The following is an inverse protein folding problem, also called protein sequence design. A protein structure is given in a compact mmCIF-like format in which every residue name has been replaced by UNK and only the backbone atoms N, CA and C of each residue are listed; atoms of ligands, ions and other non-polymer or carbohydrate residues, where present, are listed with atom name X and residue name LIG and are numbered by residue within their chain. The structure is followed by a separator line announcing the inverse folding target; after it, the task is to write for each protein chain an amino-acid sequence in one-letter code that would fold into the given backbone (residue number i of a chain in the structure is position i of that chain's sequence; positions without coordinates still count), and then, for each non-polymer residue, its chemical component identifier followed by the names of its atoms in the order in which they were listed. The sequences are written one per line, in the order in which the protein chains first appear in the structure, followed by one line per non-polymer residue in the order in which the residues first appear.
data_IF_739092838559
#
_entry.id   IF_739092838559
#
_cell.length_a   1.000
_cell.length_b   1.000
_cell.length_c   1.000
_cell.angle_alpha   90.00
_cell.angle_beta   90.00
_cell.angle_gamma   90.00
#
_symmetry.space_group_name_H-M   'P 1'
#
loop_
_entity.id
_entity.type
_entity.pdbx_description
1 polymer ?
#
# COMPACT_ATOMS: atom_id res chain seq x y z
N UNK A 1 -6.38 14.82 28.46
CA UNK A 1 -6.42 13.07 27.62
C UNK A 1 -6.19 13.21 26.24
N UNK A 2 -5.79 12.32 25.66
CA UNK A 2 -5.76 12.28 23.84
C UNK A 2 -6.07 11.09 23.78
N UNK A 3 -7.51 11.08 23.11
CA UNK A 3 -8.55 10.09 22.25
C UNK A 3 -8.27 10.59 20.97
N UNK A 4 -7.07 9.34 20.84
CA UNK A 4 -7.19 8.67 19.32
C UNK A 4 -7.90 7.64 18.57
N UNK A 5 -8.00 8.15 17.13
CA UNK A 5 -8.77 6.98 16.66
C UNK A 5 -8.73 7.46 14.86
N UNK A 6 -8.31 6.76 14.44
CA UNK A 6 -7.96 6.38 13.16
C UNK A 6 -8.79 5.32 12.21
N UNK A 7 -9.82 4.64 13.04
CA UNK A 7 -10.52 3.45 12.41
C UNK A 7 -11.97 3.82 12.27
N UNK A 8 -12.89 4.24 13.00
CA UNK A 8 -13.62 4.49 13.06
C UNK A 8 -14.58 4.91 12.42
N UNK A 9 -15.74 4.15 11.13
CA UNK A 9 -16.24 5.13 10.26
C UNK A 9 -18.19 4.67 11.03
N UNK A 10 -18.14 4.23 12.04
CA UNK A 10 -19.36 4.20 12.53
C UNK A 10 -20.06 5.15 13.70
N UNK A 11 -20.78 6.17 13.27
CA UNK A 11 -20.54 7.49 13.87
C UNK A 11 -21.53 7.24 15.76
N UNK A 12 -22.03 6.36 15.84
CA UNK A 12 -23.47 5.87 17.15
C UNK A 12 -21.80 5.22 17.92
N UNK A 13 -20.73 4.53 17.34
CA UNK A 13 -18.78 3.83 18.33
C UNK A 13 -18.86 5.06 18.68
N UNK A 14 -18.64 5.67 17.34
CA UNK A 14 -17.90 7.06 18.01
C UNK A 14 -18.36 7.82 19.24
N UNK A 15 -19.19 8.45 19.07
CA UNK A 15 -19.99 8.80 20.03
C UNK A 15 -20.40 8.29 21.47
N UNK A 16 -20.34 7.04 21.35
CA UNK A 16 -20.05 6.17 22.99
C UNK A 16 -18.68 6.13 22.95
N UNK A 17 -18.23 6.44 22.31
CA UNK A 17 -16.00 6.15 22.90
C UNK A 17 -16.13 7.77 23.85
N UNK A 18 -16.72 8.89 22.79
CA UNK A 18 -16.36 10.08 22.94
C UNK A 18 -17.17 10.30 24.38
N UNK A 19 -18.21 9.54 25.04
CA UNK A 19 -18.83 10.13 25.78
C UNK A 19 -17.94 9.26 27.04
N UNK A 20 -17.28 8.26 27.19
CA UNK A 20 -16.60 7.81 28.23
C UNK A 20 -15.78 8.38 28.31
N UNK A 21 -14.54 9.63 27.51
CA UNK A 21 -14.21 9.95 27.67
C UNK A 21 -14.05 11.45 28.52
N UNK A 22 -15.35 12.19 27.74
CA UNK A 22 -16.03 13.27 28.76
C UNK A 22 -16.07 13.02 30.08
N UNK A 23 -17.06 11.20 30.67
CA UNK A 23 -17.21 11.70 31.63
C UNK A 23 -16.15 11.66 32.59
N UNK A 24 -14.69 11.42 31.94
CA UNK A 24 -13.45 11.43 33.16
C UNK A 24 -13.35 12.81 33.85
N UNK A 25 -14.49 14.05 33.09
CA UNK A 25 -14.34 15.01 33.62
C UNK A 25 -12.79 16.17 33.42
N UNK A 26 -12.15 15.35 32.42
CA UNK A 26 -11.07 15.98 32.31
C UNK A 26 -10.75 16.41 30.52
N UNK A 27 -10.22 17.70 30.61
CA UNK A 27 -10.37 17.89 28.64
C UNK A 27 -9.69 16.85 28.22
N UNK A 28 -10.41 17.11 26.92
CA UNK A 28 -10.09 15.80 25.81
C UNK A 28 -9.55 16.67 24.53
N UNK A 29 -8.46 16.13 24.15
CA UNK A 29 -8.16 16.34 22.93
C UNK A 29 -8.35 14.96 21.88
N UNK A 30 -8.42 15.29 20.88
CA UNK A 30 -8.92 14.35 19.60
C UNK A 30 -7.64 14.30 18.57
N UNK A 31 -7.27 12.67 18.71
CA UNK A 31 -6.01 12.54 17.36
C UNK A 31 -6.60 11.73 16.41
N UNK A 32 -6.81 12.22 15.21
CA UNK A 32 -7.07 11.79 13.98
C UNK A 32 -6.01 10.98 12.52
N UNK A 33 -6.42 10.33 12.08
CA UNK A 33 -4.97 9.65 11.24
C UNK A 33 -5.26 10.10 9.65
N UNK A 34 -4.56 10.37 9.73
CA UNK A 34 -3.85 10.87 7.79
C UNK A 34 -3.31 9.19 7.67
N UNK A 35 -3.66 8.39 6.69
CA UNK A 35 -2.88 7.03 6.79
C UNK A 35 -2.42 6.98 5.45
N UNK A 36 -1.02 6.98 5.88
CA UNK A 36 0.37 6.37 5.26
C UNK A 36 1.26 5.26 5.80
N UNK A 37 0.91 4.77 6.75
CA UNK A 37 1.88 3.83 7.63
C UNK A 37 1.29 2.06 7.21
N UNK A 38 0.94 1.99 5.86
CA UNK A 38 0.57 0.81 5.33
C UNK A 38 1.89 0.07 4.53
N UNK A 39 2.84 0.57 3.51
CA UNK A 39 3.70 0.88 2.50
C UNK A 39 4.08 1.85 1.79
N UNK A 40 4.23 1.73 0.88
CA UNK A 40 4.45 3.09 -0.51
C UNK A 40 3.09 4.06 -0.48
N UNK A 41 2.05 3.33 -0.46
CA UNK A 41 0.27 3.69 -1.37
C UNK A 41 -0.47 4.32 0.03
N UNK A 42 -0.41 5.15 0.25
CA UNK A 42 -2.13 5.93 0.75
C UNK A 42 -3.13 5.03 1.20
N UNK A 43 -3.68 5.89 2.29
CA UNK A 43 -5.45 5.38 1.74
C UNK A 43 -6.14 6.82 2.47
N UNK A 44 -5.94 7.42 1.22
CA UNK A 44 -6.41 9.06 1.41
C UNK A 44 -8.31 8.98 1.31
N UNK A 45 -8.53 7.94 0.63
CA UNK A 45 -10.31 8.01 0.53
C UNK A 45 -10.69 7.23 1.87
N UNK A 46 -10.04 6.19 2.77
CA UNK A 46 -10.35 5.54 4.18
C UNK A 46 -10.33 7.09 5.07
N UNK A 47 -9.19 7.76 5.01
CA UNK A 47 -8.67 8.87 5.66
C UNK A 47 -9.76 9.71 5.98
N UNK A 48 -10.10 9.81 4.86
CA UNK A 48 -11.10 11.18 4.54
C UNK A 48 -13.07 10.63 5.30
N UNK A 49 -13.17 9.41 4.80
CA UNK A 49 -14.25 8.76 5.41
C UNK A 49 -14.17 8.79 6.86
N UNK A 50 -13.57 7.90 7.43
CA UNK A 50 -13.16 8.50 9.13
C UNK A 50 -12.54 9.34 9.61
N UNK A 51 -12.23 10.24 9.22
CA UNK A 51 -12.27 11.22 9.59
C UNK A 51 -13.22 12.42 9.78
N UNK A 52 -14.14 12.51 8.81
CA UNK A 52 -15.36 13.17 8.10
C UNK A 52 -16.12 12.72 9.59
N UNK A 53 -16.70 11.16 9.49
CA UNK A 53 -17.02 10.71 11.00
C UNK A 53 -17.19 11.17 11.97
N UNK A 54 -15.33 10.92 12.30
CA UNK A 54 -15.14 11.26 13.67
C UNK A 54 -14.99 12.60 14.35
N UNK A 55 -14.82 14.03 13.01
CA UNK A 55 -15.11 15.21 13.42
C UNK A 55 -16.18 15.32 13.39
N UNK A 56 -17.25 15.13 12.53
CA UNK A 56 -18.35 15.44 13.00
C UNK A 56 -19.08 14.94 14.61
N UNK A 57 -18.38 14.15 15.00
CA UNK A 57 -18.84 13.69 16.69
C UNK A 57 -18.39 14.55 17.31
N UNK A 58 -17.03 14.56 17.58
CA UNK A 58 -16.22 15.91 17.96
C UNK A 58 -16.32 17.47 18.28
N UNK A 59 -17.41 17.85 17.12
CA UNK A 59 -17.88 18.96 17.44
C UNK A 59 -19.17 19.00 17.81
N UNK A 60 -19.91 18.00 17.33
CA UNK A 60 -20.99 17.63 18.40
C UNK A 60 -20.83 17.49 19.79
N UNK A 61 -20.33 17.17 19.97
CA UNK A 61 -19.57 17.17 21.71
C UNK A 61 -18.88 18.15 22.62
N UNK A 62 -18.63 19.44 21.58
CA UNK A 62 -17.67 20.45 21.87
C UNK A 62 -16.34 20.12 22.23
N UNK A 63 -15.55 19.03 21.58
CA UNK A 63 -14.27 18.79 21.26
C UNK A 63 -13.46 19.68 20.22
N UNK A 64 -13.01 20.84 21.09
CA UNK A 64 -12.25 21.55 19.84
C UNK A 64 -10.61 21.32 19.59
N UNK A 65 -10.26 20.73 20.62
CA UNK A 65 -8.47 20.55 20.43
C UNK A 65 -8.33 19.11 19.98
N UNK A 66 -7.86 19.67 18.36
CA UNK A 66 -7.86 18.49 18.23
C UNK A 66 -6.09 18.41 17.14
N UNK A 67 -5.43 17.36 16.47
CA UNK A 67 -4.26 16.93 15.81
C UNK A 67 -4.46 15.99 14.74
N UNK A 68 -3.47 15.83 13.64
CA UNK A 68 -3.97 14.76 12.60
C UNK A 68 -2.30 14.13 13.01
N UNK A 69 -2.39 12.55 13.34
CA UNK A 69 -1.61 11.99 12.81
C UNK A 69 -0.66 11.63 11.65
N UNK A 70 -0.08 11.65 11.16
CA UNK A 70 1.05 10.96 10.17
C UNK A 70 1.62 9.98 10.58
N UNK A 71 1.65 8.75 10.79
CA UNK A 71 2.40 7.58 11.02
C UNK A 71 3.34 6.98 10.04
N UNK A 72 4.11 6.95 10.10
CA UNK A 72 5.50 6.10 9.43
C UNK A 72 5.50 4.87 9.92
N UNK A 73 4.57 3.81 9.94
CA UNK A 73 4.77 2.15 10.39
C UNK A 73 6.07 1.59 10.17
N UNK A 74 6.72 0.80 10.11
CA UNK A 74 7.38 -0.01 9.81
C UNK A 74 8.20 0.46 7.88
N UNK A 75 9.48 1.38 9.12
CA UNK A 75 10.32 1.61 7.46
C UNK A 75 9.63 3.23 6.46
N UNK A 76 8.67 3.72 7.32
CA UNK A 76 7.93 5.62 6.68
C UNK A 76 7.82 4.94 4.94
N UNK A 77 7.53 4.49 4.72
CA UNK A 77 7.82 4.33 2.87
C UNK A 77 7.16 5.05 2.59
N UNK A 78 5.89 5.49 2.15
CA UNK A 78 5.24 6.67 1.88
C UNK A 78 5.46 7.61 2.29
N UNK A 79 5.45 8.69 0.73
CA UNK A 79 5.90 9.93 1.21
C UNK A 79 4.72 10.74 2.25
N UNK A 80 5.04 11.85 3.04
CA UNK A 80 4.30 12.50 3.94
C UNK A 80 3.59 14.22 2.83
N UNK A 81 3.56 14.37 2.04
CA UNK A 81 2.82 15.05 0.92
C UNK A 81 1.80 14.02 0.25
N UNK A 82 1.46 12.74 0.20
CA UNK A 82 0.43 12.29 -0.43
C UNK A 82 -1.21 12.64 0.71
N UNK A 83 -0.84 13.02 1.69
CA UNK A 83 -1.64 12.90 3.15
C UNK A 83 -2.66 14.42 2.88
N UNK A 84 -1.75 15.11 2.13
CA UNK A 84 -2.39 16.62 1.93
C UNK A 84 -3.77 17.03 1.67
N UNK A 85 -4.79 16.02 1.29
CA UNK A 85 -6.10 15.97 1.57
C UNK A 85 -6.49 16.07 2.20
N UNK A 86 -6.43 15.05 3.42
CA UNK A 86 -6.38 15.01 5.16
C UNK A 86 -6.07 15.66 5.93
N UNK A 87 -5.13 16.47 5.58
CA UNK A 87 -4.31 17.83 6.25
C UNK A 87 -5.40 18.80 6.12
N UNK A 88 -6.06 19.66 4.39
CA UNK A 88 -6.88 20.28 4.44
C UNK A 88 -8.27 20.01 4.76
N UNK A 89 -8.70 18.44 5.30
CA UNK A 89 -9.72 18.40 6.28
C UNK A 89 -9.88 18.89 6.78
N UNK A 90 -8.89 18.35 7.58
CA UNK A 90 -8.45 18.85 9.34
C UNK A 90 -8.47 20.73 9.31
N UNK A 91 -8.13 21.16 8.39
CA UNK A 91 -7.94 23.00 8.54
C UNK A 91 -9.72 23.46 7.81
N UNK A 92 -10.10 22.83 7.23
CA UNK A 92 -11.44 23.48 7.38
C UNK A 92 -12.40 23.12 8.14
N UNK A 93 -12.11 22.08 8.76
CA UNK A 93 -13.30 21.66 9.93
C UNK A 93 -12.87 22.34 11.43
N UNK A 94 -12.00 23.29 11.30
CA UNK A 94 -11.38 24.18 12.14
C UNK A 94 -12.53 25.99 11.64
N UNK A 95 -12.58 25.96 10.70
CA UNK A 95 -13.48 27.36 9.95
C UNK A 95 -14.73 26.73 9.53
N UNK A 96 -15.22 25.89 8.66
CA UNK A 96 -16.60 25.58 8.32
C UNK A 96 -17.43 24.42 8.73
N UNK A 97 -18.45 24.81 9.04
CA UNK A 97 -19.58 23.94 10.04
C UNK A 97 -19.98 22.24 9.04
N UNK A 98 -19.99 22.59 7.99
CA UNK A 98 -20.12 21.53 6.48
C UNK A 98 -19.06 21.96 5.75
N UNK A 99 -18.18 20.65 5.60
CA UNK A 99 -17.46 20.40 4.12
C UNK A 99 -17.76 19.31 3.58
N UNK A 100 -18.33 20.00 2.31
CA UNK A 100 -18.90 18.98 1.16
C UNK A 100 -17.19 18.76 0.40
N UNK A 101 -17.30 17.62 -0.43
CA UNK A 101 -16.28 16.97 -1.03
C UNK A 101 -16.09 18.78 -2.36
N UNK A 102 -17.13 19.00 -3.14
CA UNK A 102 -17.00 20.45 -3.42
C UNK A 102 -16.24 21.41 -3.11
N UNK A 103 -16.77 21.69 -1.59
CA UNK A 103 -15.66 22.75 -0.80
C UNK A 103 -14.24 22.14 -0.50
N UNK A 104 -14.06 21.02 -0.07
CA UNK A 104 -12.88 20.68 -0.07
C UNK A 104 -12.05 20.30 -1.13
N UNK A 105 -12.62 20.07 -2.53
CA UNK A 105 -11.49 20.65 -3.54
C UNK A 105 -11.23 21.81 -4.00
N UNK A 106 -11.82 22.36 -3.88
CA UNK A 106 -12.15 23.98 -4.55
C UNK A 106 -10.65 24.55 -3.20
N UNK A 107 -10.82 23.90 -1.87
CA UNK A 107 -9.85 24.86 -0.87
C UNK A 107 -8.62 23.99 -1.45
N UNK A 108 -8.73 22.32 -1.48
CA UNK A 108 -7.41 22.06 -1.73
C UNK A 108 -6.58 22.60 -3.05
N UNK A 109 -7.56 22.88 -4.27
CA UNK A 109 -6.99 23.55 -5.25
C UNK A 109 -6.36 24.99 -5.09
N UNK A 110 -6.65 25.58 -3.99
CA UNK A 110 -6.53 26.85 -3.89
C UNK A 110 -5.25 26.72 -2.50
N UNK A 111 -4.99 25.76 -2.00
CA UNK A 111 -4.23 25.73 -0.97
C UNK A 111 -2.92 25.14 -1.25
N UNK A 112 -2.89 23.78 -2.17
CA UNK A 112 -2.32 22.93 -2.60
C UNK A 112 -1.78 23.09 -3.85
N UNK A 113 -2.58 23.61 -4.86
CA UNK A 113 -2.49 24.00 -6.63
C UNK A 113 -2.53 22.15 -6.69
N UNK A 114 -3.50 21.93 -6.41
CA UNK A 114 -3.93 20.49 -7.11
C UNK A 114 -5.53 19.93 -6.91
N UNK A 115 -5.63 18.94 -7.44
CA UNK A 115 -7.32 18.37 -7.81
C UNK A 115 -7.52 17.47 -6.49
N UNK A 116 -8.52 17.46 -6.13
CA UNK A 116 -8.65 16.47 -5.05
C UNK A 116 -8.91 14.86 -5.42
N UNK A 117 -9.60 14.85 -6.68
CA UNK A 117 -9.87 13.67 -7.54
C UNK A 117 -8.82 13.01 -7.94
N UNK A 118 -7.79 13.70 -8.27
CA UNK A 118 -6.16 13.10 -9.11
C UNK A 118 -5.48 12.53 -7.55
N UNK A 119 -5.34 13.54 -6.47
CA UNK A 119 -4.88 13.02 -5.35
C UNK A 119 -5.54 11.56 -5.17
N UNK A 120 -6.86 11.56 -5.27
CA UNK A 120 -7.61 10.62 -4.96
C UNK A 120 -7.17 9.04 -5.40
N UNK A 121 -6.08 9.52 -6.83
CA UNK A 121 -5.86 8.08 -7.48
C UNK A 121 -4.21 7.65 -6.81
N UNK A 122 -3.89 8.61 -5.88
CA UNK A 122 -2.73 7.61 -4.91
C UNK A 122 -3.11 6.61 -4.17
N UNK A 123 -4.50 6.18 -4.21
CA UNK A 123 -4.77 5.31 -3.35
C UNK A 123 -5.08 3.54 -4.06
N UNK A 124 -4.93 4.22 -5.72
CA UNK A 124 -5.23 3.05 -6.63
C UNK A 124 -4.02 1.66 -6.49
N UNK A 125 -3.09 1.77 -6.19
CA UNK A 125 -2.24 0.45 -5.82
C UNK A 125 -2.94 -0.68 -4.92
N UNK A 126 -3.68 -0.25 -3.97
CA UNK A 126 -4.24 -0.96 -3.00
C UNK A 126 -6.13 -1.07 -2.98
N UNK A 127 -6.49 -0.55 -4.23
CA UNK A 127 -7.85 -0.65 -4.77
C UNK A 127 -8.27 -1.64 -5.38
N UNK A 128 -7.40 -2.78 -5.43
CA UNK A 128 -7.80 -4.10 -6.25
C UNK A 128 -9.27 -4.40 -6.15
N UNK A 129 -9.55 -5.66 -7.23
CA UNK A 129 -11.27 -5.81 -6.82
C UNK A 129 -11.20 -6.91 -5.43
N UNK A 130 -12.34 -6.60 -4.89
CA UNK A 130 -12.57 -6.88 -4.05
C UNK A 130 -11.93 -5.75 -2.57
N UNK A 131 -11.06 -4.35 -2.89
CA UNK A 131 -11.66 -3.74 -2.43
C UNK A 131 -11.44 -1.64 -2.18
N UNK A 132 -12.37 -1.74 -3.35
CA UNK A 132 -12.73 -0.74 -4.09
C UNK A 132 -12.56 0.35 -3.13
N UNK A 133 -12.76 1.62 -3.47
CA UNK A 133 -12.46 2.84 -3.25
C UNK A 133 -13.86 3.37 -2.23
N UNK A 134 -13.78 3.32 -1.10
CA UNK A 134 -12.72 4.40 -0.43
C UNK A 134 -11.94 3.15 0.02
N UNK A 135 -11.61 1.77 -0.30
CA UNK A 135 -11.22 0.93 0.49
C UNK A 135 -10.96 0.51 2.10
N UNK A 136 -10.62 -0.68 2.29
CA UNK A 136 -11.20 -1.24 4.00
C UNK A 136 -10.11 -0.94 4.36
N UNK A 137 -10.37 -0.05 6.11
CA UNK A 137 -9.12 -0.26 6.88
C UNK A 137 -8.16 -1.34 7.34
N UNK A 138 -6.64 -0.76 6.76
CA UNK A 138 -5.58 -1.15 7.00
C UNK A 138 -5.12 -2.07 5.40
N UNK A 139 -6.10 -2.52 4.82
CA UNK A 139 -5.84 -3.48 3.19
C UNK A 139 -4.83 -2.72 2.73
N UNK A 140 -3.63 -3.86 2.11
CA UNK A 140 -2.86 -2.91 1.70
C UNK A 140 -1.75 -3.92 0.65
N UNK A 141 -2.53 -4.71 -0.20
CA UNK A 141 -1.95 -5.11 -1.31
C UNK A 141 -0.68 -4.94 -1.89
N UNK A 142 -0.47 -3.54 -2.58
CA UNK A 142 0.42 -3.28 -2.52
C UNK A 142 1.78 -3.30 -1.93
N UNK A 143 2.05 -3.41 -0.74
CA UNK A 143 2.91 -3.70 0.11
C UNK A 143 3.35 -5.10 0.30
N UNK A 144 2.28 -5.65 0.70
CA UNK A 144 2.53 -7.46 0.73
C UNK A 144 3.18 -8.14 -0.94
N UNK A 145 1.95 -7.63 -1.85
CA UNK A 145 2.66 -8.39 -3.30
C UNK A 145 4.05 -7.75 -3.54
N UNK A 146 4.18 -6.70 -3.37
CA UNK A 146 5.45 -5.72 -3.71
C UNK A 146 6.58 -6.71 -3.13
N UNK A 147 6.82 -7.06 -1.83
CA UNK A 147 8.03 -8.04 -1.05
C UNK A 147 7.48 -9.26 -0.83
N UNK A 148 6.68 -9.82 -1.18
CA UNK A 148 6.80 -11.52 -1.38
C UNK A 148 7.70 -12.01 -1.84
N UNK A 149 8.02 -13.12 -1.30
CA UNK A 149 9.05 -13.73 -2.60
C UNK A 149 8.34 -14.55 -3.43
N UNK A 150 8.87 -14.46 -4.63
CA UNK A 150 8.69 -14.83 -5.74
C UNK A 150 8.22 -17.06 -5.92
N UNK A 151 9.17 -17.48 -5.32
CA UNK A 151 9.78 -18.46 -4.96
C UNK A 151 8.81 -19.27 -4.12
N UNK A 152 8.39 -19.03 -2.95
CA UNK A 152 7.53 -19.46 -1.70
C UNK A 152 6.14 -18.96 -1.69
N UNK A 153 5.51 -17.75 -2.43
CA UNK A 153 4.69 -17.36 -2.55
C UNK A 153 3.52 -17.51 -1.44
N UNK A 154 3.85 -16.78 -0.92
CA UNK A 154 2.93 -16.39 0.56
C UNK A 154 1.73 -15.93 1.04
N UNK A 155 1.37 -15.06 -0.09
CA UNK A 155 0.37 -14.56 -0.60
C UNK A 155 -0.13 -15.12 -2.21
N UNK A 156 -0.02 -15.99 -2.66
CA UNK A 156 -0.46 -15.99 -3.87
C UNK A 156 -1.55 -16.89 -3.43
N UNK A 157 -2.40 -17.84 -2.32
CA UNK A 157 -3.71 -17.29 -2.62
C UNK A 157 -4.94 -16.47 -2.03
N UNK A 158 -4.00 -15.24 -1.86
CA UNK A 158 -4.63 -13.88 -1.63
C UNK A 158 -4.38 -13.14 -3.21
N UNK A 159 -4.59 -13.68 -4.47
CA UNK A 159 -4.72 -13.07 -5.86
C UNK A 159 -5.26 -13.79 -6.77
N UNK A 160 -5.82 -12.94 -7.28
CA UNK A 160 -6.84 -12.94 -8.53
C UNK A 160 -5.96 -13.14 -9.70
N UNK A 161 -5.24 -14.34 -9.98
CA UNK A 161 -4.22 -14.29 -11.17
C UNK A 161 -4.82 -13.82 -12.50
N UNK A 162 -4.11 -12.91 -13.62
CA UNK A 162 -4.07 -12.24 -14.36
C UNK A 162 -5.01 -10.83 -14.21
N UNK A 163 -5.97 -11.08 -13.06
CA UNK A 163 -7.06 -9.87 -13.09
C UNK A 163 -6.51 -8.82 -12.24
N UNK A 164 -5.32 -9.17 -11.41
CA UNK A 164 -4.76 -8.46 -10.51
C UNK A 164 -3.56 -7.28 -11.41
N UNK A 165 -2.85 -8.31 -12.45
CA UNK A 165 -2.03 -7.77 -13.47
C UNK A 165 -2.54 -6.76 -14.21
N UNK A 166 -4.00 -7.28 -14.43
CA UNK A 166 -4.61 -6.21 -15.51
C UNK A 166 -5.02 -4.67 -14.91
N UNK A 167 -5.41 -4.93 -13.53
CA UNK A 167 -6.05 -4.06 -13.11
C UNK A 167 -4.45 -2.90 -12.45
N UNK A 168 -3.34 -3.20 -12.04
CA UNK A 168 -2.21 -2.58 -12.02
C UNK A 168 -1.60 -1.71 -13.20
N UNK A 169 -1.95 -2.73 -14.54
CA UNK A 169 -1.48 -2.51 -15.70
C UNK A 169 -2.34 -0.57 -16.06
N UNK A 170 -3.26 -1.12 -15.78
CA UNK A 170 -4.36 0.12 -15.68
C UNK A 170 -4.21 1.25 -14.94
N UNK A 171 -4.20 0.68 -13.61
CA UNK A 171 -3.57 1.84 -12.96
C UNK A 171 -2.66 2.94 -12.51
N UNK A 172 -1.60 2.04 -12.93
CA UNK A 172 -0.13 2.74 -13.76
C UNK A 172 -0.63 3.56 -14.82
N UNK A 173 -1.27 3.38 -15.85
CA UNK A 173 -1.97 4.36 -16.83
C UNK A 173 -2.50 5.65 -16.37
N UNK A 174 -3.70 5.46 -15.61
CA UNK A 174 -4.44 6.36 -14.63
C UNK A 174 -3.57 7.27 -13.69
N UNK A 175 -2.27 7.03 -13.26
CA UNK A 175 -1.42 7.58 -12.24
C UNK A 175 -0.77 8.33 -13.38
N UNK A 176 -0.25 7.93 -14.70
CA UNK A 176 1.15 8.70 -15.54
C UNK A 176 0.16 9.79 -15.77
N UNK A 177 -1.51 9.44 -16.65
CA UNK A 177 -2.56 10.85 -16.40
C UNK A 177 -2.33 11.83 -15.94
N UNK A 178 -2.30 11.46 -14.60
CA UNK A 178 -2.66 12.14 -13.45
C UNK A 178 -1.33 13.32 -13.25
N UNK A 179 -0.13 12.33 -13.05
CA UNK A 179 1.21 12.95 -12.83
C UNK A 179 0.81 14.40 -13.91
N UNK A 180 0.86 13.99 -15.12
CA UNK A 180 0.41 15.04 -16.04
C UNK A 180 -0.39 16.04 -15.84
N UNK A 181 -1.78 15.96 -15.27
CA UNK A 181 -2.25 17.01 -14.85
C UNK A 181 -1.71 17.80 -13.40
N UNK A 182 -0.61 17.12 -12.50
CA UNK A 182 -0.30 17.64 -11.43
C UNK A 182 1.21 18.14 -11.39
N UNK A 183 1.92 18.94 -12.45
CA UNK A 183 3.14 18.91 -12.77
C UNK A 183 4.04 18.84 -11.10
N UNK A 184 3.76 20.01 -10.19
CA UNK A 184 4.20 20.27 -8.96
C UNK A 184 4.19 18.93 -7.78
N UNK A 185 3.59 18.07 -8.59
CA UNK A 185 3.31 16.46 -7.56
C UNK A 185 3.50 16.00 -8.26
N UNK A 186 4.48 16.01 -9.74
CA UNK A 186 4.29 14.71 -10.50
C UNK A 186 5.31 13.40 -10.05
N UNK A 187 6.30 13.63 -9.12
CA UNK A 187 6.53 12.53 -8.53
C UNK A 187 6.25 11.49 -7.26
N UNK A 188 4.68 12.15 -6.94
CA UNK A 188 4.15 11.10 -5.90
C UNK A 188 3.18 9.89 -6.71
N UNK A 189 2.86 10.80 -7.90
CA UNK A 189 1.98 9.93 -8.76
C UNK A 189 3.09 8.77 -10.06
N UNK A 190 4.10 9.53 -10.28
CA UNK A 190 4.62 8.43 -10.73
C UNK A 190 5.68 7.37 -9.92
N UNK A 191 5.43 8.07 -8.59
CA UNK A 191 6.10 6.63 -7.68
C UNK A 191 4.96 5.78 -7.60
N UNK A 192 3.82 5.99 -7.28
CA UNK A 192 2.52 4.86 -7.58
C UNK A 192 2.54 4.34 -8.66
N UNK A 193 3.09 5.23 -9.86
CA UNK A 193 2.84 4.35 -11.07
C UNK A 193 4.10 3.29 -11.10
N UNK A 194 5.35 3.69 -11.17
CA UNK A 194 6.11 2.51 -11.10
C UNK A 194 5.65 1.20 -10.10
N UNK A 195 5.20 1.47 -9.07
CA UNK A 195 5.08 0.24 -7.83
C UNK A 195 4.36 -0.40 -8.65
N UNK A 196 2.47 0.23 -9.22
CA UNK A 196 2.10 -0.37 -10.69
C UNK A 196 2.82 -0.93 -11.66
N UNK A 197 3.92 -0.68 -12.17
CA UNK A 197 4.96 -0.78 -13.17
C UNK A 197 5.12 -2.66 -12.79
N UNK A 198 5.88 -2.61 -11.30
CA UNK A 198 6.54 -4.07 -11.27
C UNK A 198 5.44 -4.34 -10.41
N UNK A 199 3.93 -4.20 -9.73
CA UNK A 199 3.02 -5.16 -9.30
C UNK A 199 2.11 -5.90 -10.66
N UNK A 200 2.11 -5.28 -12.05
CA UNK A 200 1.68 -6.25 -13.27
C UNK A 200 2.55 -7.18 -13.10
N UNK A 201 4.04 -7.29 -13.03
CA UNK A 201 4.83 -8.14 -13.98
C UNK A 201 4.81 -9.50 -12.35
N UNK A 202 4.97 -8.67 -11.15
CA UNK A 202 5.21 -9.60 -9.95
C UNK A 202 4.12 -9.97 -9.04
N UNK A 203 2.49 -9.49 -8.99
CA UNK A 203 1.70 -10.01 -8.37
C UNK A 203 1.27 -11.50 -8.55
N UNK A 204 0.99 -12.19 -9.68
CA UNK A 204 1.01 -13.51 -9.85
C UNK A 204 2.10 -14.27 -10.35
N UNK A 205 3.35 -13.42 -10.28
CA UNK A 205 4.28 -14.15 -11.06
C UNK A 205 4.97 -15.47 -10.44
N UNK A 206 4.31 -15.87 -8.93
CA UNK A 206 4.92 -17.12 -8.02
C UNK A 206 3.92 -18.20 -8.69
N UNK A 207 2.58 -17.72 -8.78
CA UNK A 207 1.02 -18.55 -9.17
C UNK A 207 1.76 -19.05 -10.91
N UNK A 208 2.64 -18.22 -11.56
CA UNK A 208 2.72 -18.33 -12.89
C UNK A 208 3.72 -19.30 -13.04
N UNK A 209 4.71 -19.29 -12.14
CA UNK A 209 6.21 -20.32 -12.07
C UNK A 209 5.37 -21.40 -11.71
N UNK A 210 4.63 -21.71 -10.63
CA UNK A 210 4.45 -22.91 -10.21
C UNK A 210 3.29 -23.83 -10.89
N UNK A 211 2.66 -22.82 -11.24
CA UNK A 211 1.69 -23.60 -12.85
C UNK A 211 2.63 -24.01 -13.75
N UNK A 212 3.36 -23.40 -14.57
CA UNK A 212 4.43 -23.69 -15.49
C UNK A 212 4.94 -25.07 -15.04
N UNK A 213 5.72 -25.24 -13.65
CA UNK A 213 6.61 -26.04 -13.02
C UNK A 213 5.82 -27.32 -12.82
N UNK A 214 4.67 -27.22 -12.49
CA UNK A 214 3.62 -28.25 -12.15
C UNK A 214 2.96 -29.07 -13.61
N UNK A 215 2.94 -27.97 -14.70
CA UNK A 215 2.39 -28.65 -15.93
C UNK A 215 4.04 -29.49 -16.76
N UNK A 216 4.97 -28.87 -15.86
CA UNK A 216 6.22 -29.38 -16.89
C UNK A 216 6.27 -28.38 -18.08
N UNK A 217 5.94 -27.22 -18.37
CA UNK A 217 5.96 -26.60 -19.39
C UNK A 217 7.36 -25.36 -19.25
N UNK A 218 8.23 -26.22 -20.32
CA UNK A 218 10.23 -25.76 -19.97
C UNK A 218 9.91 -24.27 -21.20
N UNK A 219 9.08 -24.31 -22.36
CA UNK A 219 8.80 -23.21 -22.90
C UNK A 219 8.29 -21.45 -21.90
N UNK A 220 7.34 -22.16 -21.22
CA UNK A 220 6.57 -20.93 -19.92
C UNK A 220 7.67 -20.83 -18.97
N UNK A 221 8.12 -21.39 -18.71
CA UNK A 221 9.32 -21.36 -17.62
C UNK A 221 10.35 -20.48 -18.43
N UNK A 222 10.90 -20.79 -19.15
CA UNK A 222 11.78 -20.27 -19.98
C UNK A 222 11.57 -18.82 -20.28
N UNK A 223 9.84 -18.33 -20.94
CA UNK A 223 9.85 -16.85 -21.22
C UNK A 223 9.40 -16.15 -19.71
N UNK A 224 9.15 -17.17 -18.74
CA UNK A 224 8.83 -16.51 -16.85
C UNK A 224 10.42 -15.52 -16.61
N UNK A 225 11.58 -16.45 -16.76
CA UNK A 225 12.83 -16.12 -16.89
C UNK A 225 13.30 -14.88 -17.61
N UNK A 226 12.82 -14.44 -18.88
CA UNK A 226 13.13 -13.39 -19.41
C UNK A 226 11.73 -12.17 -18.67
N UNK A 227 10.76 -11.90 -18.09
CA UNK A 227 10.08 -11.39 -17.57
C UNK A 227 10.27 -11.54 -15.97
N UNK A 228 11.23 -12.11 -15.65
CA UNK A 228 11.97 -12.00 -13.86
C UNK A 228 13.28 -10.76 -14.55
N UNK A 229 13.55 -10.96 -15.58
CA UNK A 229 15.01 -10.01 -16.22
C UNK A 229 14.23 -8.27 -15.71
N UNK A 230 12.98 -8.32 -16.77
CA UNK A 230 12.34 -7.17 -16.83
C UNK A 230 11.62 -6.72 -15.51
N UNK A 231 10.96 -7.44 -14.76
CA UNK A 231 11.07 -7.34 -13.48
C UNK A 231 12.31 -6.90 -12.49
N UNK A 232 13.21 -7.29 -12.57
CA UNK A 232 14.51 -6.78 -12.05
C UNK A 232 15.00 -5.29 -12.09
N UNK A 233 14.74 -5.17 -13.70
CA UNK A 233 14.67 -3.68 -14.29
C UNK A 233 13.57 -2.55 -13.88
N UNK A 234 12.66 -3.16 -13.65
CA UNK A 234 11.34 -2.17 -13.03
C UNK A 234 11.66 -2.10 -11.53
N UNK A 235 12.14 -2.81 -10.54
CA UNK A 235 12.33 -2.70 -9.38
C UNK A 235 13.75 -1.38 -8.88
N UNK A 236 14.22 -1.74 -10.37
CA UNK A 236 15.61 -0.98 -10.22
C UNK A 236 14.89 0.67 -10.42
N UNK A 237 14.38 0.53 -11.40
CA UNK A 237 13.81 2.09 -11.67
C UNK A 237 12.82 2.48 -10.72
N UNK A 238 12.21 1.53 -10.19
CA UNK A 238 11.32 2.17 -8.65
C UNK A 238 12.27 2.16 -7.43
N UNK A 239 13.20 1.53 -7.23
CA UNK A 239 14.39 1.96 -6.13
C UNK A 239 15.50 3.64 -6.14
N UNK A 240 15.20 3.66 -7.72
CA UNK A 240 15.72 5.14 -7.78
C UNK A 240 15.01 6.04 -7.32
N UNK A 241 13.89 6.28 -8.03
CA UNK A 241 12.66 7.32 -7.58
C UNK A 241 12.82 7.13 -6.06
N UNK A 242 12.14 5.77 -5.30
CA UNK A 242 12.31 6.07 -3.94
C UNK A 242 13.49 6.52 -3.62
N UNK A 243 14.49 6.46 -3.95
CA UNK A 243 15.68 6.71 -3.10
C UNK A 243 15.49 8.62 -3.70
N UNK A 244 15.77 9.19 -4.71
CA UNK A 244 15.38 10.71 -4.92
C UNK A 244 14.08 11.22 -4.17
N UNK A 245 13.37 10.62 -3.77
CA UNK A 245 11.67 11.04 -2.66
C UNK A 245 12.32 11.28 -1.84
N UNK A 246 13.39 10.40 -0.97
CA UNK A 246 13.42 9.83 0.45
C UNK A 246 14.49 11.36 0.54
N UNK A 247 15.63 11.06 -0.56
CA UNK A 247 16.76 12.48 -0.41
C UNK A 247 15.94 13.86 -0.54
N UNK A 248 15.24 13.79 -0.90
CA UNK A 248 14.14 15.10 -0.92
C UNK A 248 12.99 15.54 0.21
N UNK A 249 12.18 14.44 0.63
CA UNK A 249 11.73 14.72 1.72
C UNK A 249 11.94 14.62 3.09
N UNK A 250 13.53 13.98 3.02
CA UNK A 250 13.72 13.27 4.83
C UNK A 250 15.47 14.01 4.52
N UNK A 251 15.68 13.34 6.06
CA UNK A 251 17.36 13.50 6.05
C UNK A 251 17.78 11.69 5.18
N UNK A 252 19.07 11.54 5.17
CA UNK A 252 19.26 10.43 4.45
C UNK A 252 19.35 9.34 5.46
N UNK A 253 19.31 9.74 6.74
CA UNK A 253 19.05 8.27 7.83
C UNK A 253 17.66 7.25 7.48
N UNK A 254 17.76 6.41 7.98
CA UNK A 254 16.46 5.37 7.86
C UNK A 254 16.23 4.83 6.17
N UNK A 255 16.95 5.96 5.19
CA UNK A 255 16.97 5.22 3.82
C UNK A 255 17.72 3.96 3.63
N UNK A 256 18.72 3.72 4.78
CA UNK A 256 19.84 2.42 4.80
C UNK A 256 18.64 1.27 4.53
N UNK A 257 17.53 1.12 5.52
CA UNK A 257 16.35 -0.05 6.16
C UNK A 257 15.78 -0.31 4.21
N UNK A 258 14.85 1.15 3.48
CA UNK A 258 14.88 0.64 2.21
C UNK A 258 16.19 0.29 1.44
N UNK A 259 17.24 0.52 1.51
CA UNK A 259 18.09 -0.23 0.47
C UNK A 259 18.22 -1.39 0.87
N UNK A 260 18.56 -2.28 2.54
CA UNK A 260 18.28 -3.13 2.71
C UNK A 260 17.22 -4.12 2.26
N UNK A 261 15.75 -3.94 2.19
CA UNK A 261 15.08 -4.27 1.95
C UNK A 261 14.38 -4.57 0.49
N UNK A 262 15.05 -3.24 -0.25
CA UNK A 262 15.40 -4.17 -2.02
C UNK A 262 16.26 -4.55 -2.29
N UNK A 263 17.60 -4.64 -1.74
CA UNK A 263 18.91 -5.21 -1.98
C UNK A 263 17.97 -6.98 -2.06
N UNK A 264 17.27 -7.03 -0.77
CA UNK A 264 16.92 -8.44 -0.41
C UNK A 264 16.09 -9.07 -1.31
N UNK A 265 15.21 -7.53 -2.16
CA UNK A 265 14.13 -8.15 -3.18
C UNK A 265 14.70 -8.35 -4.49
N UNK A 266 15.52 -7.74 -4.82
CA UNK A 266 16.40 -8.19 -5.80
C UNK A 266 16.94 -9.16 -6.06
N UNK A 267 18.30 -9.53 -4.91
CA UNK A 267 18.82 -10.74 -4.82
C UNK A 267 17.55 -12.03 -5.09
N UNK A 268 16.48 -11.82 -4.36
CA UNK A 268 15.50 -13.23 -4.19
C UNK A 268 14.52 -13.37 -5.88
N UNK A 269 14.69 -12.13 -6.07
CA UNK A 269 14.62 -12.11 -7.79
C UNK A 269 15.75 -13.17 -8.75
N UNK A 270 16.65 -12.20 -8.44
CA UNK A 270 17.79 -13.03 -9.28
C UNK A 270 17.95 -14.67 -9.30
N UNK A 271 17.57 -15.29 -8.02
CA UNK A 271 17.84 -16.12 -7.34
C UNK A 271 16.48 -17.27 -7.70
N UNK A 272 15.33 -16.43 -8.11
CA UNK A 272 13.94 -17.05 -8.65
C UNK A 272 14.66 -17.86 -9.92
N UNK A 273 15.54 -16.80 -10.35
CA UNK A 273 15.75 -16.74 -11.97
C UNK A 273 16.44 -17.98 -12.03
N UNK A 274 17.54 -17.68 -11.69
CA UNK A 274 18.48 -18.79 -10.99
C UNK A 274 18.11 -20.68 -10.91
N UNK A 275 17.09 -20.25 -9.86
CA UNK A 275 16.48 -21.71 -9.74
C UNK A 275 15.74 -22.49 -11.07
N UNK A 276 14.88 -21.37 -11.97
CA UNK A 276 13.93 -21.59 -12.67
C UNK A 276 15.50 -22.41 -13.97
N UNK A 277 16.52 -21.78 -14.03
CA UNK A 277 17.20 -21.95 -14.96
C UNK A 277 18.07 -23.47 -14.51
N UNK A 278 18.28 -23.63 -13.30
CA UNK A 278 19.04 -24.98 -12.98
C UNK A 278 18.09 -26.23 -13.66
N UNK A 279 16.85 -25.99 -12.79
CA UNK A 279 16.13 -26.61 -13.48
C UNK A 279 15.81 -26.99 -14.85
N UNK A 280 15.67 -26.14 -15.80
CA UNK A 280 15.55 -25.96 -17.17
C UNK A 280 16.57 -26.63 -17.92
N UNK A 281 18.13 -26.56 -17.34
CA UNK A 281 19.47 -27.10 -17.70
C UNK A 281 19.29 -28.36 -17.30
N UNK A 282 18.56 -28.79 -16.10
CA UNK A 282 18.78 -30.63 -15.50
C UNK A 282 19.61 -30.46 -14.46
N UNK A 283 20.43 -29.34 -14.26
CA UNK A 283 21.54 -29.31 -12.63
C UNK A 283 21.04 -30.08 -11.33
N UNK A 284 19.64 -29.27 -11.83
CA UNK A 284 18.49 -30.19 -10.45
C UNK A 284 17.04 -30.77 -11.15
N UNK A 285 16.96 -32.14 -10.36
CA UNK A 285 15.90 -32.29 -10.43
C UNK A 285 14.30 -32.21 -10.38
N UNK A 286 14.30 -30.90 -9.37
CA UNK A 286 13.42 -30.42 -8.77
C UNK A 286 13.53 -28.88 -8.41
N UNK A 287 12.50 -27.83 -8.57
CA UNK A 287 12.43 -26.82 -7.96
C UNK A 287 11.68 -27.02 -6.76
N UNK A 288 12.74 -27.54 -5.02
CA UNK A 288 11.82 -27.63 -3.80
C UNK A 288 10.58 -26.60 -3.23
N UNK A 289 10.81 -25.08 -3.79
CA UNK A 289 9.74 -24.23 -3.57
C UNK A 289 8.88 -24.18 -4.23
N UNK A 290 8.50 -24.70 -5.08
CA UNK A 290 7.69 -24.68 -5.97
C UNK A 290 7.32 -26.19 -5.83
N UNK A 291 7.01 -27.07 -4.79
CA UNK A 291 6.94 -28.30 -5.24
C UNK A 291 6.05 -28.20 -3.38
N UNK A 292 6.10 -27.42 -2.89
CA UNK A 292 5.27 -26.43 -1.79
C UNK A 292 3.78 -26.19 -1.87
N UNK A 293 3.16 -26.98 -1.27
CA UNK A 293 1.83 -26.65 -1.25
C UNK A 293 1.48 -24.76 -0.78
N UNK A 294 0.71 -24.40 -1.64
CA UNK A 294 0.50 -22.81 -1.64
C UNK A 294 -0.79 -22.73 -0.42
N UNK A 295 -0.62 -22.20 0.91
CA UNK A 295 -1.49 -21.97 1.94
C UNK A 295 -1.82 -20.65 2.19
N UNK A 296 -3.15 -20.79 2.55
CA UNK A 296 -3.34 -18.64 3.35
C UNK A 296 -2.91 -18.21 4.08
N UNK A 297 -1.74 -17.08 3.77
CA UNK A 297 -1.14 -16.45 4.89
C UNK A 297 -1.61 -16.71 6.22
N UNK A 298 -2.89 -16.13 5.84
CA UNK A 298 -3.93 -15.94 7.96
C UNK A 298 -4.39 -17.23 8.36
N UNK A 299 -3.98 -18.31 7.73
CA UNK A 299 -4.05 -19.74 8.12
C UNK A 299 -6.00 -20.35 7.70
N UNK A 300 -6.32 -19.14 7.22
CA UNK A 300 -7.90 -19.49 6.49
C UNK A 300 -7.72 -20.64 5.71
N UNK A 301 -9.08 -22.01 5.67
CA UNK A 301 -9.51 -22.67 4.58
C UNK A 301 -9.97 -22.54 3.26
N UNK A 302 -10.71 -21.36 3.32
CA UNK A 302 -11.33 -20.95 1.61
C UNK A 302 -10.84 -19.51 1.63
N UNK A 303 -11.02 -19.49 0.25
CA UNK A 303 -10.89 -17.44 0.22
C UNK A 303 -12.20 -16.70 1.10
N UNK A 304 -12.79 -17.30 1.20
CA UNK A 304 -14.50 -16.73 1.59
C UNK A 304 -14.58 -15.22 0.68
N UNK A 305 -14.91 -14.24 1.06
CA UNK A 305 -15.76 -12.80 0.48
C UNK A 305 -14.44 -12.24 0.26
N UNK A 306 -13.42 -12.47 1.19
CA UNK A 306 -12.11 -11.12 0.85
C UNK A 306 -10.98 -11.44 1.45
N UNK A 307 -10.31 -11.35 -0.32
CA UNK A 307 -8.33 -12.12 -0.42
C UNK A 307 -7.81 -11.05 0.18
N UNK A 308 -8.25 -10.04 0.74
CA UNK A 308 -6.96 -9.16 1.30
C UNK A 308 -6.76 -8.88 2.72
N UNK A 309 -5.50 -8.64 3.01
CA UNK A 309 -4.94 -8.56 4.49
C UNK A 309 -4.68 -7.15 4.99
N UNK A 310 -4.49 -7.31 6.13
CA UNK A 310 -4.00 -5.75 6.75
C UNK A 310 -2.39 -6.53 7.01
N UNK A 311 -1.70 -6.24 6.32
CA UNK A 311 -0.40 -6.83 6.82
C UNK A 311 0.88 -5.75 6.28
N UNK A 312 1.77 -5.28 7.93
CA UNK A 312 2.57 -4.15 7.13
C UNK A 312 3.91 -4.48 7.52
N UNK A 313 4.07 -5.31 8.74
CA UNK A 313 5.67 -5.88 9.17
C UNK A 313 6.00 -6.62 7.87
N UNK A 314 6.68 -5.89 7.59
CA UNK A 314 8.45 -6.67 6.40
C UNK A 314 8.53 -7.38 6.65
N UNK A 315 9.15 -8.27 7.88
CA UNK A 315 9.73 -9.30 8.16
C UNK A 315 8.68 -10.54 8.17
N UNK A 316 7.39 -10.18 8.34
CA UNK A 316 6.68 -11.59 8.27
C UNK A 316 6.17 -11.88 6.11
N UNK A 317 6.16 -10.46 5.72
CA UNK A 317 5.94 -10.58 4.07
C UNK A 317 7.26 -11.51 3.69
N UNK A 318 8.65 -11.13 3.93
CA UNK A 318 9.43 -11.58 3.07
C UNK A 318 9.91 -13.08 3.17
N UNK A 319 9.77 -14.06 4.55
CA UNK A 319 10.11 -15.20 4.23
C UNK A 319 9.25 -15.30 5.84
N UNK A 320 8.98 -16.88 5.63
CA UNK A 320 8.54 -17.55 6.70
C UNK A 320 9.36 -18.37 7.90
N UNK A 321 10.49 -17.77 7.48
CA UNK A 321 12.18 -17.99 8.24
C UNK A 321 12.62 -16.55 8.90
N UNK A 322 13.45 -17.48 10.04
CA UNK A 322 13.61 -15.43 10.88
C UNK A 322 14.67 -14.52 10.48
N UNK A 323 14.11 -13.44 9.93
CA UNK A 323 15.09 -12.55 8.97
C UNK A 323 15.65 -11.53 10.10
N UNK A 324 14.95 -11.66 11.38
CA UNK A 324 15.58 -10.38 12.33
C UNK A 324 16.42 -11.29 13.33
N UNK A 325 17.52 -11.12 13.95
CA UNK A 325 18.20 -11.91 14.59
C UNK A 325 17.70 -11.08 16.59
#
# INVERSE_FOLDING_TARGET
LVYWDYYNTEPKKVSNILDKHLSSGRPVIFAGGAWRWKGYTPMIGFSLLSSRVILEQCNKKGINNMFVTVWGDDGAECSVFTILPVIQLFAENSYAKNISDNHLDERFKICAGAALEDFLLLDLPNQLEGNEKPGRCGVNPSKYLFYQDILLGLFDKHVIEDEYSRQYAQFSGLLKEAADRNPGYRNLFMIQAHLCDVLELKCDMGLKLKKAYENKDHAALKSLTETLDELLDRVSVFYENIRSQWMEDNKPFGFEVLSIRFGGLKQRIIEAKRRVEDYLEGRVEKIEELEADRLFFDGRKDAGKNLHLDIHQWEYIVSPNNVIF
#
